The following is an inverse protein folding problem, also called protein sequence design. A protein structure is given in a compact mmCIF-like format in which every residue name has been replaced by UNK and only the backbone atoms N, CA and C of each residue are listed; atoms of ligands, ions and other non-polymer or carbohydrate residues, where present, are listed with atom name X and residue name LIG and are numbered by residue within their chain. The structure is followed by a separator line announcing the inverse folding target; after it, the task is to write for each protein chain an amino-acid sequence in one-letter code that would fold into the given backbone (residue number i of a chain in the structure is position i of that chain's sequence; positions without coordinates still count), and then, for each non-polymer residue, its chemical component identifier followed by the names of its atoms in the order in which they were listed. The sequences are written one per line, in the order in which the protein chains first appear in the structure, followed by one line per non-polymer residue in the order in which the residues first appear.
data_IF_242087990903
#
_entry.id   IF_242087990903
#
_cell.length_a   1.000
_cell.length_b   1.000
_cell.length_c   1.000
_cell.angle_alpha   90.00
_cell.angle_beta   90.00
_cell.angle_gamma   90.00
#
_symmetry.space_group_name_H-M   'P 1'
#
loop_
_entity.id
_entity.type
_entity.pdbx_description
1 polymer ?
#
# COMPACT_ATOMS: atom_id res chain seq x y z
N UNK A 1 -5.69 -29.45 11.38
CA UNK A 1 -5.46 -29.44 9.93
C UNK A 1 -6.59 -29.19 9.10
N UNK A 2 -7.85 -28.75 9.71
CA UNK A 2 -9.10 -28.24 9.72
C UNK A 2 -9.14 -26.93 9.03
N UNK A 3 -8.44 -26.18 9.86
CA UNK A 3 -8.37 -24.84 9.66
C UNK A 3 -7.98 -23.71 8.22
N UNK A 4 -7.21 -24.74 7.29
CA UNK A 4 -6.93 -23.96 6.27
C UNK A 4 -7.62 -23.54 4.57
N UNK A 5 -8.94 -24.39 5.13
CA UNK A 5 -9.78 -23.81 3.73
C UNK A 5 -10.50 -22.87 4.35
N UNK A 6 -11.38 -22.77 5.25
CA UNK A 6 -11.92 -21.69 6.20
C UNK A 6 -11.60 -20.58 6.24
N UNK A 7 -10.58 -21.05 6.89
CA UNK A 7 -9.19 -19.59 7.22
C UNK A 7 -8.77 -18.93 5.63
N UNK A 8 -9.08 -19.48 4.16
CA UNK A 8 -8.55 -19.32 2.85
C UNK A 8 -9.99 -18.45 2.58
N UNK A 9 -11.22 -18.74 3.10
CA UNK A 9 -12.47 -18.28 2.63
C UNK A 9 -12.25 -17.11 3.01
N UNK A 10 -12.00 -17.06 4.68
CA UNK A 10 -12.10 -15.76 5.20
C UNK A 10 -10.89 -14.51 4.40
N UNK A 11 -10.06 -15.11 4.43
CA UNK A 11 -8.57 -14.12 3.76
C UNK A 11 -9.50 -13.65 2.46
N UNK A 12 -9.88 -14.10 1.79
CA UNK A 12 -10.07 -13.60 0.48
C UNK A 12 -11.78 -12.88 0.84
N UNK A 13 -12.36 -13.20 1.49
CA UNK A 13 -13.71 -11.84 2.05
C UNK A 13 -13.13 -11.07 2.40
N UNK A 14 -12.02 -10.48 3.18
CA UNK A 14 -11.28 -9.63 3.56
C UNK A 14 -10.93 -8.81 2.26
N UNK A 15 -10.24 -9.22 1.09
CA UNK A 15 -9.52 -9.18 0.62
C UNK A 15 -10.23 -7.83 -0.51
N UNK A 16 -11.62 -9.19 -0.89
CA UNK A 16 -12.92 -8.03 -1.18
C UNK A 16 -13.39 -6.80 -0.44
N UNK A 17 -13.25 -6.80 0.59
CA UNK A 17 -13.97 -5.74 1.66
C UNK A 17 -12.46 -5.02 1.54
N UNK A 18 -11.37 -5.28 1.27
CA UNK A 18 -10.11 -4.25 1.04
C UNK A 18 -10.32 -3.68 -0.40
N UNK A 19 -10.61 -4.26 -1.47
CA UNK A 19 -10.91 -3.49 -2.76
C UNK A 19 -12.08 -3.07 -2.87
N UNK A 20 -13.14 -2.84 -2.11
CA UNK A 20 -14.36 -2.07 -1.90
C UNK A 20 -14.03 -1.10 -0.92
N UNK A 21 -13.10 -0.62 -0.11
CA UNK A 21 -12.88 0.47 0.60
C UNK A 21 -13.25 0.26 1.67
N UNK A 22 -14.02 -0.80 1.74
CA UNK A 22 -15.06 -1.29 3.51
C UNK A 22 -14.15 -1.38 4.64
N UNK A 23 -13.37 -0.61 5.09
CA UNK A 23 -12.26 -0.88 6.23
C UNK A 23 -12.68 -0.84 7.54
N UNK A 24 -14.25 -0.51 8.11
CA UNK A 24 -14.97 -1.13 9.00
C UNK A 24 -14.72 -2.04 9.24
N UNK A 25 -16.00 -2.61 8.04
CA UNK A 25 -16.48 -3.83 8.41
C UNK A 25 -15.13 -4.94 8.05
N UNK A 26 -13.89 -4.62 7.01
CA UNK A 26 -12.95 -5.49 7.41
C UNK A 26 -12.58 -5.37 8.45
N UNK A 27 -12.29 -4.69 9.46
CA UNK A 27 -11.60 -4.36 11.16
C UNK A 27 -13.26 -5.20 11.78
N UNK A 28 -13.73 -5.21 11.58
CA UNK A 28 -14.84 -6.03 12.36
C UNK A 28 -14.87 -7.69 12.57
N UNK A 29 -14.45 -7.94 11.04
CA UNK A 29 -14.33 -9.01 10.95
C UNK A 29 -13.25 -9.91 11.53
N UNK A 30 -12.28 -9.29 10.95
CA UNK A 30 -11.00 -9.63 11.25
C UNK A 30 -10.53 -9.90 12.98
N UNK A 31 -11.53 -9.17 13.30
CA UNK A 31 -11.36 -9.07 15.42
C UNK A 31 -12.01 -10.17 15.60
N UNK A 32 -13.02 -10.55 14.60
CA UNK A 32 -14.20 -11.44 15.44
C UNK A 32 -13.26 -12.94 15.47
N UNK A 33 -12.44 -12.98 14.22
CA UNK A 33 -12.07 -13.65 13.93
C UNK A 33 -10.45 -14.35 14.60
N UNK A 34 -9.66 -13.24 15.02
CA UNK A 34 -8.94 -12.97 16.26
C UNK A 34 -9.28 -13.44 17.68
N UNK A 35 -10.20 -13.08 17.92
CA UNK A 35 -10.89 -13.95 19.26
C UNK A 35 -10.83 -14.87 19.40
N UNK A 36 -11.16 -15.77 18.25
CA UNK A 36 -11.24 -17.08 18.36
C UNK A 36 -9.66 -18.13 18.14
N UNK A 37 -8.99 -17.14 17.24
CA UNK A 37 -7.55 -17.78 16.75
C UNK A 37 -6.88 -16.44 17.39
N UNK A 38 -6.29 -16.12 18.33
CA UNK A 38 -5.37 -14.91 18.42
C UNK A 38 -4.26 -15.08 17.78
N UNK A 39 -3.54 -16.10 17.51
CA UNK A 39 -1.59 -15.87 17.51
C UNK A 39 -1.94 -16.40 15.42
N UNK A 40 -2.59 -15.90 15.06
CA UNK A 40 -2.34 -16.18 13.37
C UNK A 40 -1.72 -15.02 12.74
N UNK A 41 -0.83 -15.20 12.76
CA UNK A 41 0.06 -13.76 12.01
C UNK A 41 -0.50 -13.40 10.70
N UNK A 42 -0.81 -14.25 10.25
CA UNK A 42 -1.65 -13.45 9.06
C UNK A 42 -2.57 -13.08 8.67
N UNK A 43 -3.33 -13.17 9.99
CA UNK A 43 -4.65 -12.52 10.71
C UNK A 43 -4.29 -11.31 11.86
N UNK A 44 -3.15 -11.41 11.87
CA UNK A 44 -2.63 -9.91 12.68
C UNK A 44 -2.39 -9.40 11.73
N UNK A 45 -1.34 -9.68 10.58
CA UNK A 45 -1.21 -8.28 9.37
C UNK A 45 -2.42 -7.77 9.05
N UNK A 46 -3.33 -8.49 8.72
CA UNK A 46 -4.67 -7.95 7.63
C UNK A 46 -5.41 -6.94 9.22
N UNK A 47 -5.33 -7.21 10.16
CA UNK A 47 -5.71 -6.77 11.30
C UNK A 47 -4.88 -5.20 11.30
N UNK A 48 -3.22 -5.28 11.34
CA UNK A 48 -2.83 -3.84 11.52
C UNK A 48 -3.06 -3.24 9.89
N UNK A 49 -3.56 -3.99 8.48
CA UNK A 49 -4.18 -3.10 7.42
C UNK A 49 -5.37 -2.47 7.84
N UNK A 50 -6.53 -3.55 7.98
CA UNK A 50 -7.45 -2.91 8.28
C UNK A 50 -7.66 -1.35 9.35
N UNK A 51 -7.06 -1.60 10.22
CA UNK A 51 -6.33 -0.60 11.46
C UNK A 51 -6.00 0.32 10.60
N UNK A 52 -5.02 0.68 10.24
CA UNK A 52 -4.28 1.76 9.21
C UNK A 52 -5.08 2.23 8.23
N UNK A 53 -5.69 1.77 7.58
CA UNK A 53 -6.75 2.16 6.16
C UNK A 53 -8.00 2.77 6.60
N UNK A 54 -8.31 1.68 7.86
CA UNK A 54 -9.98 2.43 8.44
C UNK A 54 -8.73 4.28 8.46
N UNK A 55 -8.30 4.14 9.53
CA UNK A 55 -7.61 5.23 10.41
C UNK A 55 -7.20 6.51 9.06
N UNK A 56 -6.93 6.05 8.36
CA UNK A 56 -6.58 6.89 6.90
C UNK A 56 -7.56 7.44 5.77
N UNK A 57 -8.41 6.83 5.85
CA UNK A 57 -9.76 6.85 5.13
C UNK A 57 -10.14 8.23 5.95
N UNK A 58 -10.58 7.71 7.43
CA UNK A 58 -11.06 8.62 8.37
C UNK A 58 -10.33 9.88 8.65
N UNK A 59 -8.53 9.83 7.98
CA UNK A 59 -8.03 10.76 7.89
C UNK A 59 -8.61 11.95 6.62
N UNK A 60 -8.80 11.33 5.67
CA UNK A 60 -9.02 12.02 4.34
C UNK A 60 -10.53 12.48 4.26
N UNK A 61 -11.06 11.92 4.82
CA UNK A 61 -13.04 11.97 4.64
C UNK A 61 -13.50 13.28 4.74
N UNK A 62 -14.41 13.96 4.00
CA UNK A 62 -14.40 15.55 3.97
C UNK A 62 -15.59 15.65 5.35
N UNK A 63 -16.23 14.71 5.91
CA UNK A 63 -17.37 15.04 7.04
C UNK A 63 -17.07 14.90 8.43
N UNK A 64 -17.26 16.84 8.42
CA UNK A 64 -16.47 17.30 9.24
C UNK A 64 -17.51 17.48 10.88
N UNK A 65 -18.10 16.59 11.68
CA UNK A 65 -18.95 16.55 12.39
C UNK A 65 -18.53 15.97 13.41
N UNK A 66 -17.43 16.72 14.29
CA UNK A 66 -16.66 16.21 15.49
C UNK A 66 -15.13 15.65 15.39
N UNK A 67 -14.16 17.02 14.82
CA UNK A 67 -13.07 16.87 14.65
C UNK A 67 -12.34 16.27 16.17
N UNK A 68 -12.18 16.68 17.12
CA UNK A 68 -11.46 16.17 18.22
C UNK A 68 -11.84 14.78 18.38
N UNK A 69 -13.14 14.13 18.62
CA UNK A 69 -13.51 12.69 18.53
C UNK A 69 -13.08 12.30 17.45
N UNK A 70 -13.13 12.78 16.27
CA UNK A 70 -12.44 11.56 15.52
C UNK A 70 -10.72 11.72 15.15
N UNK A 71 -10.27 12.70 15.60
CA UNK A 71 -8.50 12.87 15.94
C UNK A 71 -8.04 11.70 16.92
N UNK A 72 -8.97 11.41 17.90
CA UNK A 72 -8.56 11.07 18.41
C UNK A 72 -8.79 9.16 18.77
N UNK A 73 -9.68 8.78 17.69
CA UNK A 73 -9.97 7.78 16.88
C UNK A 73 -8.98 7.35 16.15
N UNK A 74 -8.83 8.14 15.28
CA UNK A 74 -7.77 8.10 14.26
C UNK A 74 -6.25 7.79 14.60
N UNK A 75 -5.66 8.73 16.03
CA UNK A 75 -4.82 8.12 16.78
C UNK A 75 -4.73 6.71 17.34
N UNK A 76 -5.90 6.32 17.76
CA UNK A 76 -5.61 5.05 18.61
C UNK A 76 -5.89 3.92 17.48
N UNK A 77 -6.49 4.04 16.39
CA UNK A 77 -5.96 2.95 15.42
C UNK A 77 -5.05 3.28 14.55
N UNK A 78 -4.54 4.13 14.91
CA UNK A 78 -2.57 4.07 14.70
C UNK A 78 -1.71 3.10 15.47
N UNK A 79 -1.88 3.55 16.83
CA UNK A 79 -1.38 3.53 17.91
C UNK A 79 -1.61 1.68 17.89
N UNK A 80 -2.68 1.05 17.60
CA UNK A 80 -3.42 -0.06 17.67
C UNK A 80 -2.13 -1.00 16.35
N UNK A 81 -2.12 -0.47 15.65
CA UNK A 81 -2.11 -0.97 14.37
C UNK A 81 -0.22 -0.79 14.44
N UNK A 82 0.58 0.21 15.34
CA UNK A 82 1.96 0.23 15.70
C UNK A 82 2.02 -1.01 16.63
N UNK A 83 1.35 -1.43 17.42
CA UNK A 83 1.48 -1.97 18.28
C UNK A 83 1.38 -3.79 17.77
N UNK A 84 0.79 -4.07 16.62
CA UNK A 84 0.68 -5.17 15.74
C UNK A 84 1.93 -4.96 15.07
N UNK A 85 2.04 -4.07 14.24
CA UNK A 85 3.64 -4.39 13.63
C UNK A 85 4.74 -4.44 14.34
N UNK A 86 4.96 -3.81 15.70
CA UNK A 86 6.04 -4.25 16.33
C UNK A 86 5.81 -5.81 16.82
N UNK A 87 4.89 -6.54 17.31
CA UNK A 87 5.10 -7.96 17.99
C UNK A 87 5.17 -8.55 16.32
N UNK A 88 4.69 -8.29 15.47
CA UNK A 88 5.12 -9.21 14.43
C UNK A 88 6.75 -8.91 14.10
N UNK A 89 7.16 -7.72 13.99
CA UNK A 89 8.77 -7.41 13.72
C UNK A 89 9.88 -8.03 14.77
N UNK A 90 9.04 -8.36 15.99
CA UNK A 90 9.79 -9.07 16.92
C UNK A 90 9.85 -10.13 16.51
N UNK A 91 9.28 -11.00 15.70
CA UNK A 91 9.02 -12.62 15.16
C UNK A 91 10.00 -12.63 14.29
N UNK A 92 10.47 -11.69 13.69
CA UNK A 92 11.25 -11.86 12.59
C UNK A 92 11.71 -13.29 12.07
N UNK A 93 12.65 -13.97 12.89
CA UNK A 93 13.03 -15.40 12.82
C UNK A 93 12.24 -16.24 12.41
N UNK A 94 10.30 -16.36 12.39
CA UNK A 94 9.53 -17.31 12.09
C UNK A 94 8.48 -17.05 11.56
N UNK A 95 8.75 -15.46 11.00
CA UNK A 95 7.79 -15.27 9.89
C UNK A 95 8.07 -15.02 8.71
N UNK A 96 7.10 -15.46 7.99
CA UNK A 96 6.82 -15.37 6.23
C UNK A 96 7.38 -14.22 5.91
N UNK A 97 8.29 -14.07 5.09
CA UNK A 97 8.99 -12.74 4.41
C UNK A 97 8.22 -11.49 4.47
N UNK A 98 6.96 -12.22 3.37
CA UNK A 98 5.99 -11.17 2.68
C UNK A 98 5.56 -10.69 4.35
N UNK A 99 5.14 -11.37 5.53
CA UNK A 99 4.46 -10.62 6.66
C UNK A 99 5.54 -9.70 7.60
N UNK A 100 6.88 -10.20 7.24
CA UNK A 100 7.30 -9.31 7.53
C UNK A 100 7.56 -8.26 7.23
N UNK A 101 7.79 -7.74 6.00
CA UNK A 101 8.00 -6.79 5.33
C UNK A 101 6.87 -6.20 4.81
N UNK A 102 5.99 -6.44 4.67
CA UNK A 102 4.64 -5.70 4.91
C UNK A 102 3.71 -4.88 6.43
N UNK A 103 4.74 -5.46 7.47
CA UNK A 103 4.96 -5.01 8.84
C UNK A 103 5.53 -4.02 8.73
N UNK A 104 6.24 -4.03 7.90
CA UNK A 104 7.40 -3.01 8.16
C UNK A 104 7.02 -1.65 7.39
N UNK A 105 6.45 -1.87 6.61
CA UNK A 105 6.19 -1.09 5.13
C UNK A 105 4.88 -0.01 6.23
N UNK A 106 3.64 -1.08 6.52
CA UNK A 106 2.98 -0.60 7.30
C UNK A 106 3.06 0.76 8.71
N UNK A 107 4.02 -0.01 9.17
CA UNK A 107 4.68 0.74 10.07
C UNK A 107 5.73 1.97 9.89
N UNK A 108 6.24 2.53 8.67
CA UNK A 108 6.82 3.11 8.32
C UNK A 108 5.64 4.60 7.68
N UNK A 109 4.93 3.80 6.57
CA UNK A 109 3.51 4.35 6.58
C UNK A 109 2.71 5.28 7.45
N UNK A 110 2.25 4.86 8.83
CA UNK A 110 1.86 4.85 9.71
C UNK A 110 2.60 5.82 10.39
N UNK A 111 3.98 5.67 10.68
CA UNK A 111 5.05 7.11 10.81
C UNK A 111 4.97 8.28 10.40
N UNK A 112 4.68 8.25 8.98
CA UNK A 112 4.47 9.18 7.71
C UNK A 112 3.77 9.91 8.14
N UNK A 113 2.20 9.24 8.09
CA UNK A 113 0.90 9.81 8.75
C UNK A 113 0.84 10.20 9.91
N UNK A 114 1.58 9.98 11.11
CA UNK A 114 1.35 10.78 12.24
C UNK A 114 2.90 11.91 12.50
N UNK A 115 3.29 12.23 10.90
CA UNK A 115 4.66 13.18 10.43
C UNK A 115 5.99 12.99 11.67
N UNK A 116 6.15 11.78 11.96
CA UNK A 116 7.43 11.15 12.58
C UNK A 116 7.86 10.39 11.42
N UNK A 117 8.21 11.54 10.69
CA UNK A 117 9.53 11.61 9.43
C UNK A 117 10.75 10.73 9.96
N UNK A 118 11.79 11.20 10.49
CA UNK A 118 13.06 10.51 10.75
C UNK A 118 12.40 8.71 10.89
N UNK A 119 11.80 8.66 12.03
CA UNK A 119 11.13 7.34 11.84
C UNK A 119 10.59 6.58 10.75
N UNK A 120 9.93 6.84 9.98
CA UNK A 120 9.09 6.49 8.45
C UNK A 120 10.18 6.15 7.62
N UNK A 121 11.35 7.56 7.52
CA UNK A 121 12.64 7.01 6.46
C UNK A 121 13.77 6.29 6.94
N UNK A 122 13.55 6.12 8.22
CA UNK A 122 14.25 5.07 8.91
C UNK A 122 13.80 3.45 8.54
N UNK A 123 12.83 3.44 8.54
CA UNK A 123 11.81 2.06 8.82
C UNK A 123 12.13 1.54 6.66
N UNK A 124 11.69 2.42 6.11
CA UNK A 124 11.75 2.14 4.86
C UNK A 124 13.45 1.95 4.34
N UNK A 125 14.35 2.75 4.88
CA UNK A 125 15.73 1.99 4.56
C UNK A 125 16.21 1.08 4.80
N UNK A 126 15.61 0.55 5.90
CA UNK A 126 16.35 -0.87 6.60
C UNK A 126 15.14 -1.77 6.07
N UNK A 127 14.30 -1.51 5.50
CA UNK A 127 13.15 -2.82 4.92
C UNK A 127 13.61 -2.69 3.26
N UNK A 128 14.01 -1.72 2.53
CA UNK A 128 14.90 -1.81 1.47
C UNK A 128 16.07 -2.65 1.53
N UNK A 129 16.92 -1.63 2.61
CA UNK A 129 18.15 -2.98 2.65
C UNK A 129 18.20 -4.16 2.84
N UNK A 130 17.52 -4.48 3.66
CA UNK A 130 16.83 -6.09 3.94
C UNK A 130 16.11 -6.73 2.75
N UNK A 131 15.44 -6.46 1.72
CA UNK A 131 15.19 -7.29 0.13
C UNK A 131 14.92 -5.82 -0.69
N UNK A 132 16.28 -5.88 -0.90
CA UNK A 132 16.35 -4.70 -2.75
C UNK A 132 15.90 -4.87 -3.38
N UNK A 133 14.74 -5.05 -3.85
CA UNK A 133 13.73 -5.59 -4.83
C UNK A 133 12.64 -4.00 -5.63
N UNK A 134 12.06 -3.98 -6.70
CA UNK A 134 11.24 -2.58 -7.14
C UNK A 134 10.08 -2.70 -6.29
N UNK A 135 9.44 -3.70 -5.47
CA UNK A 135 8.21 -3.51 -4.42
C UNK A 135 8.73 -2.49 -3.55
N UNK A 136 10.05 -3.22 -2.73
CA UNK A 136 10.54 -2.01 -1.31
C UNK A 136 10.90 -1.03 -1.87
N UNK A 137 11.31 -0.53 -3.14
CA UNK A 137 11.67 1.01 -3.29
C UNK A 137 10.32 1.62 -3.45
N UNK A 138 9.35 1.00 -4.21
CA UNK A 138 7.75 1.51 -4.51
C UNK A 138 7.33 2.17 -3.41
N UNK A 139 7.19 1.01 -2.02
CA UNK A 139 6.62 1.72 -0.98
C UNK A 139 7.97 2.03 -0.05
N UNK A 140 8.81 2.70 -0.26
CA UNK A 140 9.53 3.32 -0.09
C UNK A 140 9.32 4.97 -0.77
N UNK A 141 9.12 5.25 -1.65
CA UNK A 141 8.61 5.79 -2.78
C UNK A 141 7.03 6.67 -2.15
N UNK A 142 6.17 6.05 -1.46
CA UNK A 142 4.65 6.04 -1.18
C UNK A 142 4.97 6.69 0.15
N UNK A 143 6.18 6.25 1.14
CA UNK A 143 6.54 7.15 2.62
C UNK A 143 7.11 8.32 2.12
N UNK A 144 7.54 8.23 1.02
CA UNK A 144 8.39 9.74 1.21
C UNK A 144 7.22 10.88 0.34
N UNK A 145 6.29 9.72 -0.31
CA UNK A 145 5.14 10.68 -0.97
C UNK A 145 4.12 11.30 0.55
N UNK A 146 4.14 10.46 1.39
CA UNK A 146 2.97 10.72 2.46
C UNK A 146 3.61 12.16 3.42
N UNK A 147 5.18 11.87 3.16
CA UNK A 147 6.01 13.15 4.20
C UNK A 147 5.75 14.27 3.32
N UNK A 148 5.38 14.41 2.13
CA UNK A 148 5.01 15.74 1.13
C UNK A 148 6.98 16.14 0.28
N UNK A 149 7.77 14.71 0.58
CA UNK A 149 8.87 14.32 0.31
C UNK A 149 8.90 14.30 -1.15
N UNK A 150 8.32 14.96 -2.22
CA UNK A 150 8.70 14.44 -3.82
C UNK A 150 9.91 14.21 -3.98
N UNK A 151 10.69 15.18 -3.81
CA UNK A 151 12.61 14.31 -4.40
C UNK A 151 13.09 13.43 -3.73
N UNK A 152 12.87 13.09 -2.57
CA UNK A 152 12.74 11.34 -2.03
C UNK A 152 11.73 10.84 -2.92
N UNK A 153 10.47 11.02 -3.29
CA UNK A 153 10.01 9.90 -3.42
C UNK A 153 10.41 9.67 -5.05
N UNK A 154 10.59 10.74 -5.73
CA UNK A 154 11.01 10.72 -7.06
C UNK A 154 12.36 9.60 -7.07
N UNK A 155 13.06 9.55 -6.53
CA UNK A 155 14.67 9.19 -6.16
C UNK A 155 14.26 7.15 -5.69
N UNK A 156 13.45 7.25 -5.19
CA UNK A 156 12.83 6.04 -4.68
C UNK A 156 11.73 5.33 -5.68
N UNK A 157 11.32 5.92 -6.87
CA UNK A 157 10.37 5.64 -7.51
C UNK A 157 11.47 4.99 -9.07
N UNK A 158 12.26 6.12 -9.32
CA UNK A 158 13.66 5.83 -10.11
C UNK A 158 14.23 4.87 -9.77
N UNK A 159 14.61 4.19 -8.47
CA UNK A 159 15.49 3.19 -8.07
C UNK A 159 14.09 1.65 -8.29
N UNK A 160 13.08 1.94 -8.11
CA UNK A 160 11.85 1.30 -8.16
C UNK A 160 12.00 0.67 -9.93
N UNK A 161 11.80 1.54 -10.66
CA UNK A 161 12.20 1.35 -12.25
C UNK A 161 13.21 0.50 -12.37
N UNK A 162 14.29 0.67 -12.22
CA UNK A 162 15.57 0.38 -12.02
C UNK A 162 15.70 -1.05 -11.50
N UNK A 163 14.67 -0.96 -10.52
CA UNK A 163 14.63 -2.62 -9.81
C UNK A 163 13.90 -3.69 -10.50
N UNK A 164 12.83 -3.08 -11.08
CA UNK A 164 11.98 -4.12 -12.03
C UNK A 164 12.71 -5.15 -13.39
N UNK A 165 12.65 -6.30 -13.01
CA UNK A 165 12.79 -7.35 -13.95
C UNK A 165 11.87 -7.60 -14.90
N UNK A 166 10.70 -8.16 -14.10
CA UNK A 166 9.10 -8.64 -14.84
C UNK A 166 8.66 -7.68 -15.48
N UNK A 167 7.84 -7.62 -16.30
CA UNK A 167 6.53 -6.81 -17.06
C UNK A 167 5.66 -6.40 -15.80
N UNK A 168 5.25 -7.17 -15.14
CA UNK A 168 4.02 -6.70 -13.77
C UNK A 168 4.79 -5.71 -13.00
N UNK A 169 6.07 -6.21 -12.46
CA UNK A 169 7.20 -5.26 -12.04
C UNK A 169 7.27 -3.58 -12.45
N UNK A 170 7.59 -4.02 -13.52
CA UNK A 170 7.88 -2.82 -14.45
C UNK A 170 6.51 -1.58 -15.17
N UNK A 171 5.73 -2.70 -15.18
CA UNK A 171 4.18 -1.70 -15.32
C UNK A 171 3.65 -1.07 -13.88
N UNK A 172 3.95 -1.49 -12.81
CA UNK A 172 3.83 -1.10 -11.17
C UNK A 172 4.81 0.61 -11.20
N UNK A 173 5.95 -0.19 -11.61
CA UNK A 173 7.00 0.73 -10.98
C UNK A 173 6.87 1.99 -11.92
N UNK A 174 6.14 1.95 -13.27
CA UNK A 174 6.37 3.11 -14.02
C UNK A 174 4.85 3.83 -14.00
N UNK A 175 3.75 3.13 -13.80
CA UNK A 175 2.55 3.59 -12.98
C UNK A 175 2.68 4.58 -11.89
N UNK A 176 3.76 3.95 -10.48
CA UNK A 176 3.81 4.51 -9.50
C UNK A 176 4.61 6.21 -9.77
N UNK A 177 5.58 6.11 -10.91
CA UNK A 177 6.07 7.14 -11.08
C UNK A 177 5.28 8.10 -11.60
N UNK A 178 4.54 7.41 -12.98
CA UNK A 178 3.22 8.59 -13.40
C UNK A 178 2.61 9.62 -12.30
N UNK A 179 2.03 8.38 -11.29
CA UNK A 179 1.33 9.32 -10.27
C UNK A 179 1.93 10.38 -9.54
N UNK A 180 3.51 9.78 -9.48
CA UNK A 180 4.45 10.93 -8.93
C UNK A 180 4.42 12.22 -9.19
N UNK A 181 4.59 11.94 -10.76
CA UNK A 181 4.56 13.09 -12.00
C UNK A 181 3.70 13.79 -12.10
N UNK A 182 2.51 13.48 -12.12
CA UNK A 182 1.18 14.29 -12.18
C UNK A 182 1.31 14.95 -10.80
N UNK A 183 1.51 14.38 -9.26
CA UNK A 183 1.37 15.17 -8.04
C UNK A 183 2.20 16.61 -7.88
N UNK A 184 3.46 15.96 -8.62
CA UNK A 184 4.20 17.34 -8.82
C UNK A 184 4.07 18.23 -9.76
N UNK A 185 3.09 17.79 -10.67
CA UNK A 185 2.22 18.68 -11.79
C UNK A 185 2.76 18.98 -13.14
N UNK A 186 3.71 17.57 -13.27
CA UNK A 186 4.65 17.46 -14.72
C UNK A 186 3.63 16.51 -15.56
N UNK A 187 2.77 17.20 -16.14
CA UNK A 187 1.71 16.14 -17.17
C UNK A 187 2.19 15.92 -17.76
N UNK A 188 2.92 15.87 -18.68
CA UNK A 188 3.99 15.35 -20.02
C UNK A 188 4.09 14.16 -19.64
N UNK A 189 5.17 14.36 -18.43
CA UNK A 189 5.87 12.99 -17.68
C UNK A 189 5.51 12.01 -17.76
N UNK A 190 4.02 12.48 -16.74
CA UNK A 190 2.96 11.51 -16.08
C UNK A 190 2.25 10.90 -17.16
N UNK A 191 2.30 11.37 -18.58
CA UNK A 191 1.69 10.29 -19.57
C UNK A 191 2.44 9.58 -20.18
N UNK A 192 3.69 10.34 -20.34
CA UNK A 192 5.22 9.65 -20.92
C UNK A 192 5.02 7.83 -19.90
N UNK A 193 5.56 7.91 -18.82
CA UNK A 193 5.18 6.61 -17.81
C UNK A 193 4.12 6.07 -17.66
N UNK A 194 3.14 6.65 -17.92
CA UNK A 194 1.47 5.64 -18.23
C UNK A 194 1.98 4.67 -19.62
N UNK A 195 2.06 5.73 -20.39
CA UNK A 195 2.73 4.63 -22.03
C UNK A 195 3.13 3.50 -21.50
N UNK A 196 4.30 3.91 -21.29
CA UNK A 196 5.34 2.83 -20.59
C UNK A 196 4.53 1.48 -19.78
N UNK A 197 4.01 2.10 -18.55
CA UNK A 197 3.25 1.14 -17.95
C UNK A 197 2.37 0.12 -18.52
N UNK A 198 1.32 0.59 -19.43
CA UNK A 198 0.41 0.20 -20.65
C UNK A 198 1.05 -1.11 -21.15
N UNK A 199 1.99 -0.37 -21.45
CA UNK A 199 2.90 -1.34 -22.68
C UNK A 199 3.69 -2.59 -22.03
N UNK A 200 4.24 -2.52 -21.13
CA UNK A 200 4.84 -3.53 -19.95
C UNK A 200 3.56 -4.22 -19.58
N UNK A 201 2.30 -3.39 -19.34
CA UNK A 201 1.07 -4.16 -18.66
C UNK A 201 0.90 -5.22 -20.02
N UNK A 202 0.26 -5.02 -20.95
CA UNK A 202 0.22 -5.77 -22.08
C UNK A 202 0.98 -6.90 -22.62
N UNK A 203 2.14 -7.29 -22.11
CA UNK A 203 2.80 -8.03 -22.43
C UNK A 203 2.99 -9.17 -20.75
N UNK A 204 2.25 -8.76 -19.73
CA UNK A 204 1.65 -9.92 -18.47
C UNK A 204 1.08 -10.96 -18.66
N UNK A 205 1.48 -12.36 -19.36
CA UNK A 205 0.77 -13.12 -19.35
C UNK A 205 0.04 -13.78 -18.11
N UNK A 206 0.08 -13.70 -16.86
CA UNK A 206 -0.52 -14.00 -15.88
C UNK A 206 -0.39 -12.61 -14.79
N UNK A 207 -1.49 -11.93 -14.74
CA UNK A 207 -1.59 -10.80 -13.81
C UNK A 207 -1.71 -11.16 -12.00
N UNK A 208 -0.63 -11.49 -11.98
CA UNK A 208 -0.73 -11.52 -10.36
C UNK A 208 -0.29 -10.64 -9.34
N UNK A 209 0.18 -9.21 -9.55
CA UNK A 209 -0.33 -8.27 -8.79
C UNK A 209 -1.53 -7.30 -9.26
N UNK A 210 -1.55 -7.14 -10.09
CA UNK A 210 -2.54 -6.14 -10.64
C UNK A 210 -3.41 -6.61 -11.76
N UNK A 211 -4.52 -5.99 -11.81
CA UNK A 211 -5.63 -6.43 -12.96
C UNK A 211 -5.56 -4.88 -13.68
N UNK A 212 -5.68 -5.27 -15.28
CA UNK A 212 -5.24 -4.36 -16.00
C UNK A 212 -6.08 -3.56 -16.27
N UNK A 213 -7.80 -3.36 -15.96
CA UNK A 213 -8.87 -2.40 -16.03
C UNK A 213 -8.82 -1.63 -15.05
N UNK A 214 -8.36 -2.16 -13.66
CA UNK A 214 -8.23 -1.55 -12.41
C UNK A 214 -6.84 -0.73 -12.37
N UNK A 215 -6.31 -0.93 -13.26
CA UNK A 215 -4.70 -0.30 -13.36
C UNK A 215 -5.03 1.08 -13.50
N UNK A 216 -5.49 0.82 -15.51
CA UNK A 216 -5.97 1.85 -16.35
C UNK A 216 -6.87 2.62 -15.74
N UNK A 217 -7.84 1.91 -14.96
CA UNK A 217 -9.00 2.82 -14.80
C UNK A 217 -8.27 4.16 -13.49
N UNK A 218 -7.63 3.49 -12.21
CA UNK A 218 -6.61 4.17 -11.87
C UNK A 218 -5.76 5.24 -12.60
N UNK A 219 -5.56 5.17 -12.96
CA UNK A 219 -4.38 6.13 -14.02
C UNK A 219 -5.56 7.26 -14.69
N UNK A 220 -6.66 6.55 -15.23
CA UNK A 220 -7.62 7.78 -15.66
C UNK A 220 -8.37 8.42 -14.37
N UNK A 221 -8.05 8.13 -13.30
CA UNK A 221 -8.63 8.76 -12.68
C UNK A 221 -8.25 9.73 -12.08
N UNK A 222 -6.35 9.66 -11.72
CA UNK A 222 -5.34 10.70 -11.58
C UNK A 222 -5.11 11.26 -12.28
N UNK A 223 -4.80 11.13 -13.85
CA UNK A 223 -4.38 11.64 -15.06
C UNK A 223 -5.95 11.84 -15.66
N UNK A 224 -6.70 12.77 -15.62
CA UNK A 224 -7.68 12.49 -16.59
C UNK A 224 -7.40 13.49 -17.69
N UNK A 225 -6.28 13.97 -18.53
CA UNK A 225 -5.55 14.51 -19.64
C UNK A 225 -5.30 12.61 -20.13
N UNK A 226 -5.98 11.77 -19.78
CA UNK A 226 -5.63 10.32 -20.78
C UNK A 226 -6.69 10.14 -21.55
N UNK A 227 -7.73 10.32 -21.16
CA UNK A 227 -9.13 10.37 -22.04
C UNK A 227 -9.07 11.24 -23.30
N UNK A 228 -8.32 12.71 -23.58
CA UNK A 228 -8.23 13.25 -24.68
C UNK A 228 -7.22 12.73 -25.13
N UNK A 229 -6.24 11.32 -25.36
CA UNK A 229 -5.30 10.74 -26.17
C UNK A 229 -5.49 9.71 -26.49
N UNK A 230 -5.82 9.14 -27.79
CA UNK A 230 -6.06 8.03 -28.20
C UNK A 230 -5.60 6.89 -28.21
N UNK A 231 -4.41 6.51 -26.58
CA UNK A 231 -3.73 5.54 -26.26
C UNK A 231 -3.92 4.38 -26.05
N UNK A 232 -5.26 4.19 -26.14
CA UNK A 232 -5.88 2.37 -25.16
C UNK A 232 -6.79 2.26 -26.22
N UNK A 233 -6.79 2.05 -27.90
CA UNK A 233 -6.96 0.93 -28.43
C UNK A 233 -6.38 0.16 -27.96
#
# INVERSE_FOLDING_TARGET
MLETKQSQKYLLGLERLAQQGKYRVGLQTVEKYLKQHPAMDEFLLKHAFFLYHHAADLKYSRNAKKERTRTLKIINYFNQAIRVCRELIKRKKFLPQRIYLNARIYLAQIYAMLGKSRKAKTFVRATYNYLPISLTAERAADVYRRLNDLDGALRWHQRAVKKAKKADEKAIAHAGLAMLYRHMGKVEKAIEEVRIAIYFFKRVKHPKLLNPKLLIKILRSHIPELKKTTLLV
#
